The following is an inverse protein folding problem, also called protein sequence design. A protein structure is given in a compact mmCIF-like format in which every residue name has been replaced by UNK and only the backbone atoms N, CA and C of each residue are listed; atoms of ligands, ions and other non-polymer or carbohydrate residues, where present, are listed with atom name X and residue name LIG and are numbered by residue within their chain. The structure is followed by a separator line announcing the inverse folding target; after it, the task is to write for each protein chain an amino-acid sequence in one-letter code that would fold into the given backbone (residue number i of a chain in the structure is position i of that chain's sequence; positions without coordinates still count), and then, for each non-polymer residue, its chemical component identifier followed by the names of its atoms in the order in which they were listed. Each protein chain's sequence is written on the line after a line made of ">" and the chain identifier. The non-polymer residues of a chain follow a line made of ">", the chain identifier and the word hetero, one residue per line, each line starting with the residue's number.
data_IF_701329601150
#
_entry.id   IF_701329601150
#
_cell.length_a   1.000
_cell.length_b   1.000
_cell.length_c   1.000
_cell.angle_alpha   90.00
_cell.angle_beta   90.00
_cell.angle_gamma   90.00
#
_symmetry.space_group_name_H-M   'P 1'
#
loop_
_entity.id
_entity.type
_entity.pdbx_description
1 polymer ?
#
# COMPACT_ATOMS: atom_id res chain seq x y z
N UNK A 1 18.54 -19.17 30.02
CA UNK A 1 17.61 -19.75 28.96
C UNK A 1 17.11 -17.86 28.08
N UNK A 2 18.06 -17.72 27.10
CA UNK A 2 17.53 -16.36 26.45
C UNK A 2 16.46 -16.63 25.43
N UNK A 3 15.55 -15.45 26.20
CA UNK A 3 14.21 -15.40 25.49
C UNK A 3 15.01 -14.52 24.37
N UNK A 4 15.61 -15.21 23.38
CA UNK A 4 15.41 -14.38 21.75
C UNK A 4 13.81 -13.88 21.43
N UNK A 5 13.71 -12.45 22.06
CA UNK A 5 12.77 -11.26 21.48
C UNK A 5 12.35 -11.66 20.31
N UNK A 6 11.18 -12.30 20.13
CA UNK A 6 10.96 -12.73 18.32
C UNK A 6 10.17 -11.32 17.80
N UNK A 7 11.16 -10.62 16.98
CA UNK A 7 10.94 -9.62 16.52
C UNK A 7 9.59 -9.90 15.92
N UNK A 8 8.79 -8.53 15.56
CA UNK A 8 7.82 -8.93 14.41
C UNK A 8 7.90 -9.12 13.00
N UNK A 9 7.24 -9.73 12.29
CA UNK A 9 7.35 -10.30 11.05
C UNK A 9 6.74 -10.12 9.72
N UNK A 10 6.84 -9.38 8.72
CA UNK A 10 6.06 -8.62 7.95
C UNK A 10 6.37 -9.44 6.98
N UNK A 11 5.57 -10.60 6.60
CA UNK A 11 5.50 -11.41 5.32
C UNK A 11 5.30 -11.07 4.05
N UNK A 12 5.97 -10.39 2.89
CA UNK A 12 5.33 -9.93 1.83
C UNK A 12 6.91 -9.95 0.81
N UNK A 13 6.02 -9.44 -0.53
CA UNK A 13 6.63 -8.93 -1.23
C UNK A 13 7.22 -7.78 -1.87
N UNK A 14 8.59 -7.40 -2.27
CA UNK A 14 9.38 -6.12 -2.79
C UNK A 14 8.71 -5.87 -3.84
N UNK A 15 7.90 -5.97 -4.26
CA UNK A 15 7.31 -5.66 -5.56
C UNK A 15 5.70 -5.50 -5.10
N UNK A 16 4.97 -5.54 -3.97
CA UNK A 16 3.48 -5.84 -3.99
C UNK A 16 3.19 -4.20 -3.23
N UNK A 17 2.65 -3.34 -3.43
CA UNK A 17 2.35 -1.99 -2.69
C UNK A 17 1.80 -1.58 -1.42
N UNK A 18 0.52 -2.97 -1.32
CA UNK A 18 0.56 -3.07 -0.06
C UNK A 18 1.00 -3.52 1.01
N UNK A 19 2.21 -4.35 0.72
CA UNK A 19 3.32 -4.88 1.44
C UNK A 19 4.37 -3.41 1.78
N UNK A 20 4.41 -2.50 0.55
CA UNK A 20 5.35 -1.48 0.69
C UNK A 20 4.30 -0.36 1.81
N UNK A 21 2.80 -0.23 1.76
CA UNK A 21 2.34 0.32 2.68
C UNK A 21 2.73 0.04 3.80
N UNK A 22 2.77 -0.92 4.31
CA UNK A 22 2.80 -1.46 5.90
C UNK A 22 4.09 -0.97 6.21
N UNK A 23 5.01 -1.40 5.43
CA UNK A 23 6.36 -1.26 5.76
C UNK A 23 6.68 0.44 6.05
N UNK A 24 6.36 0.70 5.12
CA UNK A 24 6.05 2.82 5.71
C UNK A 24 5.78 2.89 6.61
N UNK A 25 4.14 2.41 7.35
CA UNK A 25 3.81 2.88 7.87
C UNK A 25 4.56 2.40 9.77
N UNK A 26 5.13 0.93 9.90
CA UNK A 26 6.15 0.44 10.56
C UNK A 26 7.20 1.40 10.57
N UNK A 27 8.39 1.99 9.56
CA UNK A 27 9.10 2.38 9.45
C UNK A 27 9.02 4.04 9.93
N UNK A 28 7.75 5.05 10.03
CA UNK A 28 7.42 5.69 10.28
C UNK A 28 6.93 6.02 11.42
N UNK A 29 6.64 5.08 12.24
CA UNK A 29 6.49 4.43 13.86
C UNK A 29 7.79 4.34 14.46
N UNK A 30 9.09 4.23 13.80
CA UNK A 30 10.32 3.42 14.15
C UNK A 30 9.46 1.55 14.74
N UNK A 31 8.64 1.38 14.28
CA UNK A 31 8.55 -0.11 15.26
C UNK A 31 9.75 -1.42 14.15
N UNK A 32 10.17 -2.12 15.12
CA UNK A 32 11.05 -3.25 14.17
C UNK A 32 10.08 -4.27 13.68
N UNK A 33 10.89 -4.73 12.61
CA UNK A 33 10.87 -5.64 12.04
C UNK A 33 11.35 -6.36 11.36
N UNK A 34 11.60 -7.94 11.64
CA UNK A 34 12.05 -8.81 10.45
C UNK A 34 10.84 -8.61 9.04
N UNK A 35 11.94 -8.59 8.03
CA UNK A 35 10.81 -8.76 6.88
C UNK A 35 11.16 -9.92 6.23
N UNK A 36 10.07 -10.82 5.63
CA UNK A 36 10.26 -12.03 4.77
C UNK A 36 9.90 -12.04 3.87
N UNK A 37 10.95 -12.33 2.75
CA UNK A 37 10.79 -12.29 1.51
C UNK A 37 9.84 -13.27 1.19
N UNK A 38 8.35 -13.50 0.51
CA UNK A 38 7.40 -14.10 -0.31
C UNK A 38 6.73 -13.97 -1.41
N UNK A 39 7.14 -14.28 -2.37
CA UNK A 39 6.55 -14.40 -3.71
C UNK A 39 5.24 -15.17 -3.95
N UNK A 40 4.16 -14.20 -3.93
CA UNK A 40 2.95 -14.66 -3.48
C UNK A 40 2.36 -15.84 -4.95
N UNK A 41 2.93 -15.31 -6.15
CA UNK A 41 2.68 -16.27 -7.38
C UNK A 41 3.70 -17.48 -7.72
N UNK A 42 4.73 -17.66 -6.87
CA UNK A 42 5.65 -18.77 -6.75
C UNK A 42 4.76 -20.21 -6.65
N UNK A 43 5.27 -21.13 -7.13
CA UNK A 43 4.86 -22.26 -6.73
C UNK A 43 5.06 -22.82 -5.61
N UNK A 44 6.23 -22.71 -4.77
CA UNK A 44 6.81 -22.74 -3.92
C UNK A 44 6.68 -22.08 -2.79
N UNK A 45 5.84 -20.88 -2.42
CA UNK A 45 5.65 -19.85 -1.70
C UNK A 45 4.63 -20.31 -0.31
N UNK A 46 5.22 -19.76 0.65
CA UNK A 46 5.11 -19.99 1.85
C UNK A 46 4.10 -19.34 2.24
N UNK A 47 3.16 -18.56 1.41
CA UNK A 47 2.44 -17.70 1.80
C UNK A 47 1.13 -17.83 2.95
N UNK A 48 0.57 -19.01 1.97
CA UNK A 48 -0.86 -19.74 2.68
C UNK A 48 -0.41 -20.04 4.24
N UNK A 49 0.37 -20.29 5.00
CA UNK A 49 0.62 -20.85 6.19
C UNK A 49 0.36 -19.73 6.72
N UNK A 50 0.56 -18.23 6.53
CA UNK A 50 0.58 -17.12 7.42
C UNK A 50 -1.01 -16.27 6.75
N UNK A 51 -1.21 -15.93 5.80
CA UNK A 51 -2.59 -16.10 5.06
C UNK A 51 -3.66 -16.99 4.11
N UNK A 52 -4.22 -17.68 4.94
CA UNK A 52 -5.34 -18.77 3.75
C UNK A 52 -5.94 -18.39 2.64
N UNK A 53 -5.61 -17.20 1.93
CA UNK A 53 -5.67 -16.30 0.90
C UNK A 53 -4.87 -16.73 0.03
N UNK A 54 -3.88 -16.97 0.31
CA UNK A 54 -2.62 -16.57 -0.46
C UNK A 54 -1.92 -15.38 -0.97
N UNK A 55 -2.28 -14.49 0.12
CA UNK A 55 -2.22 -12.96 -0.27
C UNK A 55 -1.08 -12.42 0.87
N UNK A 56 -0.31 -11.28 0.20
CA UNK A 56 0.53 -10.46 1.37
C UNK A 56 -0.07 -9.01 0.75
N UNK A 57 0.26 -8.35 2.30
CA UNK A 57 0.89 -8.32 3.38
C UNK A 57 0.44 -9.54 4.61
N UNK A 58 0.96 -10.17 5.22
CA UNK A 58 0.69 -10.64 6.27
C UNK A 58 1.50 -10.40 7.60
N UNK A 59 1.20 -10.31 8.92
CA UNK A 59 2.32 -9.62 10.04
C UNK A 59 2.15 -10.49 10.80
N UNK A 60 2.94 -11.35 11.62
CA UNK A 60 3.54 -12.12 12.55
C UNK A 60 3.60 -11.28 14.07
N UNK A 61 2.82 -11.39 15.00
CA UNK A 61 3.43 -10.28 16.04
C UNK A 61 4.67 -11.83 16.90
N UNK A 62 5.18 -10.69 17.88
CA UNK A 62 6.30 -11.22 18.54
C UNK A 62 5.76 -12.65 19.14
N UNK A 63 4.32 -12.84 19.57
CA UNK A 63 3.10 -13.63 20.35
C UNK A 63 3.05 -14.95 19.12
N UNK A 64 3.31 -14.75 18.20
CA UNK A 64 2.68 -15.20 17.24
C UNK A 64 1.44 -15.39 16.64
N UNK A 65 0.99 -14.55 16.98
CA UNK A 65 -0.44 -13.99 15.97
C UNK A 65 -0.19 -13.92 14.98
N UNK A 66 -1.18 -14.10 13.67
CA UNK A 66 -1.25 -13.24 12.56
C UNK A 66 -2.23 -12.42 11.88
N UNK A 67 -2.02 -11.20 11.19
CA UNK A 67 -2.77 -10.09 10.86
C UNK A 67 -2.67 -10.34 9.60
N UNK A 68 -3.66 -10.36 8.82
CA UNK A 68 -3.79 -9.92 7.42
C UNK A 68 -5.45 -9.24 7.35
N UNK A 69 -5.82 -8.57 6.07
CA UNK A 69 -4.93 -7.99 5.00
C UNK A 69 -4.40 -6.65 5.53
N UNK A 70 -3.88 -5.59 4.42
CA UNK A 70 -3.02 -4.11 5.03
C UNK A 70 -3.77 -3.63 5.68
N UNK A 71 -5.04 -3.47 5.45
CA UNK A 71 -5.98 -2.37 6.58
C UNK A 71 -6.16 -2.95 7.96
N UNK A 72 -6.46 -4.06 7.79
CA UNK A 72 -6.07 -4.95 9.25
C UNK A 72 -4.88 -4.88 10.17
N UNK A 73 -3.69 -5.04 9.35
CA UNK A 73 -2.64 -4.51 10.03
C UNK A 73 -2.55 -3.54 9.99
N UNK A 74 -2.45 -2.69 9.64
CA UNK A 74 -2.35 -1.18 9.78
C UNK A 74 -3.18 -0.35 11.00
N UNK A 75 -4.70 -0.93 10.94
CA UNK A 75 -5.15 -1.07 12.28
C UNK A 75 -4.52 -1.73 13.92
N UNK A 76 -4.04 -2.55 13.61
CA UNK A 76 -3.34 -3.42 14.59
C UNK A 76 -2.26 -2.80 15.03
N UNK A 77 -1.50 -2.32 14.01
CA UNK A 77 -0.46 -1.43 14.17
C UNK A 77 -0.58 -0.07 14.60
N UNK A 78 -1.73 0.49 14.65
CA UNK A 78 -2.14 1.99 15.60
C UNK A 78 -2.69 1.61 16.78
N UNK A 79 -3.33 0.25 16.99
CA UNK A 79 -3.56 -0.13 18.53
C UNK A 79 -2.65 -0.30 19.61
N UNK A 80 -1.31 -0.66 18.90
CA UNK A 80 -0.10 -0.72 19.46
C UNK A 80 0.50 0.81 20.33
N UNK A 81 -0.77 2.05 19.96
CA UNK A 81 -0.08 2.94 20.35
C UNK A 81 1.29 3.60 20.78
N UNK A 82 1.64 3.30 19.32
CA UNK A 82 3.24 4.01 19.23
C UNK A 82 3.28 5.30 18.30
N UNK A 83 3.72 6.44 18.99
CA UNK A 83 3.72 7.48 18.12
C UNK A 83 4.60 7.43 17.01
N UNK A 84 4.36 7.96 15.65
CA UNK A 84 3.70 9.19 15.66
C UNK A 84 1.77 8.21 15.20
N UNK A 85 1.12 9.14 15.87
CA UNK A 85 -0.45 8.52 15.19
C UNK A 85 -0.39 8.61 13.54
N UNK A 86 -0.79 7.75 12.90
CA UNK A 86 -1.55 8.03 11.68
C UNK A 86 -2.69 7.77 11.37
N UNK A 87 -3.70 7.68 12.73
CA UNK A 87 -4.99 7.87 12.15
C UNK A 87 -5.42 8.83 13.48
N UNK A 88 -6.04 10.03 13.17
CA UNK A 88 -6.91 10.79 14.11
C UNK A 88 -7.53 10.07 15.47
N UNK A 89 -7.66 10.83 16.15
CA UNK A 89 -7.73 10.02 17.88
C UNK A 89 -9.80 10.39 17.98
N UNK A 90 -10.10 10.88 16.88
CA UNK A 90 -11.36 10.98 16.74
C UNK A 90 -12.05 10.01 15.57
N UNK A 91 -12.92 9.63 16.06
CA UNK A 91 -13.60 8.62 14.73
C UNK A 91 -13.99 8.59 14.02
N UNK A 92 -15.02 9.81 13.93
CA UNK A 92 -15.20 10.40 12.60
C UNK A 92 -14.12 10.86 11.62
N UNK A 93 -13.48 11.33 11.87
CA UNK A 93 -11.95 11.71 10.99
C UNK A 93 -11.07 10.88 10.76
N UNK A 94 -11.25 9.59 11.83
CA UNK A 94 -10.13 8.18 11.49
C UNK A 94 -11.17 7.59 10.31
N UNK A 95 -12.53 8.00 10.54
CA UNK A 95 -13.48 6.53 9.47
C UNK A 95 -13.04 7.35 7.71
N UNK A 96 -12.35 8.64 8.08
CA UNK A 96 -12.55 9.94 6.51
C UNK A 96 -11.45 9.50 5.94
N UNK A 97 -10.06 9.06 6.88
CA UNK A 97 -8.39 8.53 6.66
C UNK A 97 -8.80 6.84 6.11
N UNK A 98 -9.58 6.39 6.42
CA UNK A 98 -9.75 5.10 6.16
C UNK A 98 -10.00 4.67 4.98
N UNK A 99 -11.50 5.43 4.62
CA UNK A 99 -11.89 5.66 3.21
C UNK A 99 -10.93 6.00 2.56
N UNK A 100 -9.89 7.02 2.25
CA UNK A 100 -9.25 7.60 1.19
C UNK A 100 -7.63 6.47 1.51
N UNK A 101 -7.93 5.79 2.56
CA UNK A 101 -6.95 4.56 2.19
C UNK A 101 -8.04 3.63 1.31
N UNK A 102 -8.74 3.14 1.66
CA UNK A 102 -9.17 2.28 0.65
C UNK A 102 -9.69 2.32 -0.73
N UNK A 103 -10.12 3.87 -0.63
CA UNK A 103 -9.78 4.47 -2.56
C UNK A 103 -8.45 4.04 -3.21
N UNK A 104 -7.38 4.47 -2.63
CA UNK A 104 -6.12 4.02 -2.58
C UNK A 104 -5.79 2.50 -2.79
N UNK A 105 -6.37 1.96 -2.02
CA UNK A 105 -5.78 0.51 -2.37
C UNK A 105 -6.63 0.02 -3.35
N UNK A 106 -8.25 0.83 -3.67
CA UNK A 106 -8.60 0.14 -4.86
C UNK A 106 -8.25 0.78 -6.24
N UNK A 107 -7.22 1.60 -6.21
CA UNK A 107 -6.12 2.01 -7.45
C UNK A 107 -5.21 0.63 -7.45
N UNK A 108 -4.69 0.48 -6.50
CA UNK A 108 -3.73 -0.35 -6.09
C UNK A 108 -4.25 -2.11 -6.79
N UNK A 109 -5.49 -2.54 -5.96
CA UNK A 109 -6.49 -3.29 -7.25
C UNK A 109 -6.40 -3.47 -8.45
N UNK A 110 -6.83 -1.80 -9.19
CA UNK A 110 -7.50 -2.38 -10.45
C UNK A 110 -5.75 -2.24 -11.51
N UNK A 111 -4.69 -1.72 -10.49
CA UNK A 111 -3.05 -1.53 -11.05
C UNK A 111 -2.62 -3.20 -11.14
N UNK A 112 -3.08 -3.70 -9.95
CA UNK A 112 -2.46 -5.28 -9.89
C UNK A 112 -3.43 -6.18 -11.27
N UNK A 113 -4.62 -5.63 -11.20
CA UNK A 113 -5.67 -6.23 -12.14
C UNK A 113 -5.26 -6.40 -13.46
N UNK A 114 -4.48 -5.27 -14.22
CA UNK A 114 -4.26 -4.50 -15.19
C UNK A 114 -2.76 -5.02 -15.32
N UNK A 115 -1.98 -5.50 -14.46
CA UNK A 115 -0.55 -5.83 -14.54
C UNK A 115 -0.89 -7.35 -15.10
N UNK A 116 -2.04 -8.46 -14.30
CA UNK A 116 -2.24 -9.81 -14.60
C UNK A 116 -2.66 -9.92 -15.50
N UNK A 117 -3.84 -8.78 -15.75
CA UNK A 117 -4.59 -9.38 -17.77
C UNK A 117 -3.48 -9.42 -18.56
N UNK A 118 -2.50 -8.04 -18.13
CA UNK A 118 -1.21 -7.75 -19.42
C UNK A 118 -0.31 -8.78 -19.67
N UNK A 119 -0.11 -9.63 -18.40
CA UNK A 119 0.85 -10.73 -18.33
C UNK A 119 0.26 -11.99 -19.29
N UNK A 120 -0.76 -12.00 -19.51
CA UNK A 120 -1.56 -13.30 -20.18
C UNK A 120 -1.21 -12.99 -21.55
N UNK A 121 -1.15 -14.20 -22.20
CA UNK A 121 -0.85 -14.53 -23.62
C UNK A 121 -1.83 -13.86 -24.35
N UNK A 122 -1.33 -12.63 -25.50
CA UNK A 122 -2.27 -11.42 -25.82
C UNK A 122 -3.64 -11.74 -26.65
N UNK A 123 -3.63 -12.78 -27.31
CA UNK A 123 -5.01 -13.81 -27.52
C UNK A 123 -5.73 -13.78 -26.41
N UNK A 124 -5.16 -13.73 -25.36
CA UNK A 124 -6.01 -13.66 -24.34
C UNK A 124 -6.69 -12.56 -23.64
N UNK A 125 -6.24 -11.62 -23.93
CA UNK A 125 -5.87 -10.34 -22.67
C UNK A 125 -7.70 -10.11 -23.49
N UNK A 126 -8.22 -9.09 -22.65
CA UNK A 126 -9.49 -8.41 -22.24
C UNK A 126 -9.26 -6.73 -22.54
N UNK A 127 -9.17 -6.81 -23.46
CA UNK A 127 -9.62 -4.84 -23.65
C UNK A 127 -10.18 -4.20 -23.12
N UNK A 128 -11.49 -4.84 -22.57
CA UNK A 128 -12.54 -4.56 -22.20
C UNK A 128 -12.62 -4.21 -20.73
N UNK A 129 -11.57 -5.60 -19.78
CA UNK A 129 -11.04 -5.49 -18.47
C UNK A 129 -10.06 -4.67 -18.09
N UNK A 130 -9.17 -4.04 -19.00
CA UNK A 130 -8.26 -3.30 -18.93
C UNK A 130 -8.78 -2.02 -19.13
N UNK A 131 -9.15 -1.57 -19.89
CA UNK A 131 -9.94 -0.20 -20.12
C UNK A 131 -11.23 0.34 -19.22
N UNK A 132 -11.99 -0.96 -18.53
CA UNK A 132 -12.57 -0.65 -17.23
C UNK A 132 -11.81 -0.37 -15.99
N UNK A 133 -10.11 -1.28 -15.94
CA UNK A 133 -9.18 -0.84 -14.88
C UNK A 133 -8.39 0.33 -15.06
N UNK A 134 -8.38 1.19 -15.97
CA UNK A 134 -7.63 2.07 -15.91
C UNK A 134 -8.98 3.33 -15.56
N UNK A 135 -10.26 3.31 -16.41
CA UNK A 135 -11.21 4.09 -16.12
C UNK A 135 -11.29 4.35 -14.42
N UNK A 136 -11.31 3.37 -13.84
CA UNK A 136 -11.30 3.34 -12.17
C UNK A 136 -9.82 3.82 -11.58
N UNK A 137 -8.79 3.41 -12.27
CA UNK A 137 -7.89 4.44 -11.65
C UNK A 137 -7.94 5.91 -12.02
N UNK A 138 -8.52 6.08 -12.86
CA UNK A 138 -8.44 7.82 -13.63
C UNK A 138 -9.06 8.57 -11.99
N UNK A 139 -10.58 7.80 -12.43
CA UNK A 139 -11.84 8.37 -11.79
C UNK A 139 -11.34 8.21 -10.23
N UNK A 140 -10.72 7.72 -9.60
CA UNK A 140 -10.05 7.41 -8.13
C UNK A 140 -8.89 8.31 -7.96
N UNK A 141 -7.84 8.85 -8.64
CA UNK A 141 -6.71 9.68 -9.38
C UNK A 141 -7.87 11.27 -8.90
N UNK A 142 -8.74 11.03 -9.54
CA UNK A 142 -9.42 12.87 -9.94
C UNK A 142 -10.01 12.90 -8.23
N UNK A 143 -10.42 12.01 -7.81
CA UNK A 143 -11.03 12.44 -5.93
C UNK A 143 -10.13 12.62 -5.54
N UNK A 144 -8.77 11.46 -5.43
CA UNK A 144 -7.82 12.04 -4.61
C UNK A 144 -6.92 13.56 -4.51
N UNK A 145 -7.19 13.69 -5.98
CA UNK A 145 -6.72 15.26 -6.25
C UNK A 145 -7.60 16.48 -5.93
N UNK A 146 -9.02 15.73 -5.82
CA UNK A 146 -10.48 17.01 -5.14
C UNK A 146 -10.32 17.00 -3.87
N UNK A 147 -10.07 16.01 -3.13
CA UNK A 147 -9.82 15.53 -1.78
C UNK A 147 -8.52 16.53 -1.27
N UNK A 148 -7.45 17.03 -1.64
CA UNK A 148 -7.12 17.92 -1.66
C UNK A 148 -6.81 19.12 -1.96
N UNK A 149 -7.85 19.14 -2.93
CA UNK A 149 -7.95 20.80 -3.23
C UNK A 149 -9.29 20.99 -2.38
N UNK A 150 -10.00 20.11 -2.01
CA UNK A 150 -10.69 20.43 -0.26
C UNK A 150 -10.48 20.71 0.69
N UNK A 151 -8.93 20.55 0.89
CA UNK A 151 -8.34 20.23 2.26
C UNK A 151 -8.78 19.60 2.82
N UNK A 152 -8.83 18.06 1.84
CA UNK A 152 -9.28 16.94 3.07
C UNK A 152 -8.12 16.02 3.74
N UNK A 153 -6.79 16.60 2.41
CA UNK A 153 -5.80 15.57 2.66
C UNK A 153 -4.77 17.05 2.60
N UNK A 154 -3.95 17.55 3.43
CA UNK A 154 -2.79 17.99 3.25
C UNK A 154 -1.38 17.67 2.53
N UNK A 155 -0.85 18.09 1.75
CA UNK A 155 0.46 17.67 1.23
C UNK A 155 1.55 17.67 1.94
N UNK A 156 1.54 17.55 2.97
CA UNK A 156 2.53 17.55 4.47
C UNK A 156 2.52 16.92 5.36
N UNK A 157 1.23 16.66 5.54
CA UNK A 157 0.61 15.38 6.35
C UNK A 157 1.02 13.78 6.26
N UNK A 158 1.82 13.57 6.88
CA UNK A 158 1.85 11.89 7.39
C UNK A 158 1.30 11.02 8.22
N UNK A 159 0.32 10.53 7.31
CA UNK A 159 -0.81 9.55 7.95
C UNK A 159 -1.37 8.30 6.80
N UNK A 160 -1.94 7.78 7.43
CA UNK A 160 -2.42 6.49 6.74
C UNK A 160 -2.52 6.50 4.84
N UNK A 161 -3.69 7.52 4.92
CA UNK A 161 -4.56 7.75 3.74
C UNK A 161 -3.30 8.53 2.96
N UNK A 162 -2.37 9.04 2.89
CA UNK A 162 -1.40 9.85 2.37
C UNK A 162 -0.19 8.77 2.08
N UNK A 163 -0.14 8.06 3.06
CA UNK A 163 1.02 6.79 2.61
C UNK A 163 0.40 6.03 1.53
N UNK A 164 -1.11 5.67 1.91
CA UNK A 164 -2.00 5.04 0.87
C UNK A 164 -1.41 5.35 -0.58
N UNK A 165 -2.17 6.49 -1.00
CA UNK A 165 -2.27 7.04 -2.28
C UNK A 165 -0.66 7.03 -2.94
N UNK A 166 0.32 7.54 -2.01
CA UNK A 166 1.85 7.29 -2.10
C UNK A 166 2.22 5.90 -2.76
N UNK A 167 2.29 4.99 -1.99
CA UNK A 167 2.02 3.69 -2.49
C UNK A 167 1.39 3.50 -3.67
N UNK A 168 0.52 3.74 -3.84
CA UNK A 168 -0.22 3.78 -5.04
C UNK A 168 -0.40 4.21 -6.89
N UNK A 169 0.50 5.40 -5.99
CA UNK A 169 0.98 6.29 -7.31
C UNK A 169 2.35 5.67 -7.33
N UNK A 170 2.91 5.21 -6.82
CA UNK A 170 4.86 4.65 -6.88
C UNK A 170 4.33 3.46 -7.56
N UNK A 171 3.39 2.45 -7.52
CA UNK A 171 3.16 1.39 -7.95
C UNK A 171 2.57 1.23 -9.38
N UNK A 172 1.47 2.44 -9.65
CA UNK A 172 1.12 2.98 -11.29
C UNK A 172 2.81 3.13 -12.05
N UNK A 173 3.73 3.72 -11.15
CA UNK A 173 5.00 4.42 -11.75
C UNK A 173 6.01 3.36 -11.99
N UNK A 174 6.11 2.39 -11.17
CA UNK A 174 6.43 0.95 -11.17
C UNK A 174 5.91 0.16 -12.93
N UNK A 175 4.83 -0.27 -12.21
CA UNK A 175 4.32 -1.49 -13.26
C UNK A 175 3.96 -0.47 -14.44
N UNK A 176 3.97 1.45 -14.86
CA UNK A 176 3.42 1.50 -15.89
C UNK A 176 2.63 1.71 -16.78
N UNK A 177 1.94 1.07 -15.66
CA UNK A 177 0.10 0.21 -15.92
C UNK A 177 -1.21 2.20 -16.52
N UNK A 178 -0.57 2.87 -16.05
CA UNK A 178 -1.02 4.24 -16.40
C UNK A 178 -0.29 5.67 -16.30
N UNK A 179 0.63 5.92 -17.16
CA UNK A 179 1.71 6.65 -17.62
C UNK A 179 1.31 8.30 -17.41
N UNK A 180 -0.42 8.22 -17.70
CA UNK A 180 -0.68 9.60 -18.14
C UNK A 180 -1.26 10.11 -16.27
N UNK A 181 -0.84 9.19 -15.14
CA UNK A 181 -1.64 9.29 -14.22
C UNK A 181 -1.73 11.03 -13.63
N UNK A 182 -0.10 11.69 -14.14
CA UNK A 182 -0.04 13.18 -13.74
C UNK A 182 -0.79 14.01 -14.46
N UNK A 183 -1.31 13.97 -15.42
CA UNK A 183 -1.87 14.76 -16.15
C UNK A 183 -3.19 15.35 -15.37
N UNK A 184 -2.85 17.14 -15.50
CA UNK A 184 -4.42 17.45 -14.70
C UNK A 184 -4.64 17.51 -13.07
N UNK A 185 -3.26 16.83 -12.65
CA UNK A 185 -3.54 16.44 -11.16
C UNK A 185 -2.36 16.76 -10.53
N UNK A 186 -1.87 17.99 -10.65
CA UNK A 186 -1.05 19.05 -10.06
C UNK A 186 -0.63 18.83 -8.13
N UNK A 187 -1.55 19.16 -7.75
CA UNK A 187 -2.03 18.23 -6.12
C UNK A 187 -1.32 17.68 -5.79
N UNK A 188 -2.00 16.18 -6.30
CA UNK A 188 -1.67 14.95 -6.06
C UNK A 188 -0.02 14.38 -7.09
N UNK A 189 0.54 15.25 -7.68
CA UNK A 189 2.38 15.20 -7.95
C UNK A 189 2.86 15.89 -6.55
N UNK A 190 2.44 17.11 -6.21
CA UNK A 190 3.02 17.02 -5.08
C UNK A 190 3.17 16.83 -3.99
N UNK A 191 2.18 15.60 -3.45
CA UNK A 191 2.13 15.29 -2.36
C UNK A 191 2.78 14.15 -2.83
N UNK A 192 2.68 13.34 -3.96
CA UNK A 192 3.57 12.21 -4.14
C UNK A 192 4.75 12.47 -4.12
N UNK A 193 5.42 13.45 -4.65
CA UNK A 193 6.67 14.23 -4.96
C UNK A 193 7.44 14.72 -3.10
N UNK A 194 6.59 14.96 -2.27
CA UNK A 194 7.10 15.40 -1.06
C UNK A 194 6.96 13.91 -0.38
N UNK A 195 6.60 13.04 -0.46
CA UNK A 195 6.24 11.68 0.52
C UNK A 195 7.28 10.83 0.16
N UNK A 196 7.77 10.98 -1.50
CA UNK A 196 8.61 10.22 -2.11
C UNK A 196 10.37 10.22 -1.51
N UNK A 197 10.71 11.77 -0.62
CA UNK A 197 11.28 12.72 -0.17
C UNK A 197 12.29 12.17 1.22
N UNK A 198 10.47 10.96 1.51
CA UNK A 198 11.21 10.17 3.21
C UNK A 198 11.93 8.82 3.18
N UNK A 199 12.56 8.75 4.50
CA UNK A 199 13.80 7.48 4.18
C UNK A 199 12.75 6.54 4.38
N UNK A 200 11.77 5.97 5.10
CA UNK A 200 10.96 5.12 4.54
C UNK A 200 10.31 5.00 3.32
N UNK A 201 10.10 5.50 2.68
CA UNK A 201 10.19 5.68 0.79
C UNK A 201 10.73 5.04 -0.01
N UNK A 202 12.34 5.88 0.71
CA UNK A 202 13.77 5.48 -0.33
C UNK A 202 14.03 4.13 0.13
N UNK A 203 13.56 3.64 1.25
CA UNK A 203 13.67 2.68 1.90
C UNK A 203 13.39 1.50 1.54
N UNK A 204 12.26 1.54 1.19
CA UNK A 204 11.03 0.61 0.31
C UNK A 204 11.14 0.75 -0.70
N UNK A 205 11.55 1.45 -1.67
CA UNK A 205 11.40 1.48 -3.31
C UNK A 205 11.75 0.09 -3.99
N UNK A 206 10.47 -0.38 -4.94
CA UNK A 206 10.74 -1.55 -5.47
C UNK A 206 11.99 -1.82 -6.29
N UNK A 207 12.42 -2.67 -6.29
CA UNK A 207 13.38 -3.37 -7.06
C UNK A 207 13.38 -2.67 -8.70
N UNK A 208 14.44 -2.10 -8.88
CA UNK A 208 14.54 -1.82 -10.34
C UNK A 208 14.37 -3.00 -11.18
N UNK A 209 13.77 -2.94 -12.00
CA UNK A 209 13.56 -4.11 -13.22
C UNK A 209 14.23 -4.20 -14.21
#
# INVERSE_FOLDING_TARGET
>A
MDSQEQAMKLIGSYTSPFVRKISILLLEKGIEFEFVNEQPYSAENGVAQYNPLGKVPALVTDEGECWFDSPIIAQYVELLGVAPQMLPADPNAALVVKQIEALADGIMDAALASVREQARPAAQQSETELLRQREKISRSLDMCEQLIRDGKIQNDDVNLATIAIACAIGYLNFRRVSPGWCVERPLLVKLAETLFQRESFAQTEPPKA
#
